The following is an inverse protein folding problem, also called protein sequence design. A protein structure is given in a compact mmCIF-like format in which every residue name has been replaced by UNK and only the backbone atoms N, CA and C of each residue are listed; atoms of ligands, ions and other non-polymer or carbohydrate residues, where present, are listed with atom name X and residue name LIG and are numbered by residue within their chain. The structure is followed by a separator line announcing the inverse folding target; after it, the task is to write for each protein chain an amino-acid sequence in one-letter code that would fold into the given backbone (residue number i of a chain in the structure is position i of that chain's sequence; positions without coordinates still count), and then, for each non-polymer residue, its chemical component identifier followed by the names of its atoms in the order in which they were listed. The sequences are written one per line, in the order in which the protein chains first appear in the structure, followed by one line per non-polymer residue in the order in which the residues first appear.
data_IF_757076274552
#
_entry.id   IF_757076274552
#
_cell.length_a   1.000
_cell.length_b   1.000
_cell.length_c   1.000
_cell.angle_alpha   90.00
_cell.angle_beta   90.00
_cell.angle_gamma   90.00
#
_symmetry.space_group_name_H-M   'P 1'
#
loop_
_entity.id
_entity.type
_entity.pdbx_description
1 polymer ?
#
# COMPACT_ATOMS: atom_id res chain seq x y z
N UNK A 1 -37.77 6.84 -19.18
CA UNK A 1 -36.85 7.93 -19.01
C UNK A 1 -35.57 6.93 -18.18
N UNK A 2 -34.77 6.92 -18.42
CA UNK A 2 -33.38 6.18 -18.20
C UNK A 2 -32.50 6.96 -16.98
N UNK A 3 -32.98 6.52 -15.54
CA UNK A 3 -32.46 6.97 -14.58
C UNK A 3 -30.68 6.58 -14.20
N UNK A 4 -30.49 7.30 -14.54
CA UNK A 4 -28.68 7.65 -14.44
C UNK A 4 -28.69 7.47 -12.81
N UNK A 5 -28.36 6.48 -12.61
CA UNK A 5 -27.98 5.79 -11.09
C UNK A 5 -26.22 6.27 -11.43
N UNK A 6 -25.95 7.40 -10.38
CA UNK A 6 -25.01 8.33 -9.96
C UNK A 6 -24.24 6.90 -8.85
N UNK A 7 -23.44 6.78 -9.24
CA UNK A 7 -22.91 6.08 -8.24
C UNK A 7 -21.88 6.85 -7.26
N UNK A 8 -22.55 6.85 -5.96
CA UNK A 8 -21.95 7.59 -5.00
C UNK A 8 -20.26 6.39 -4.60
N UNK A 9 -19.49 7.61 -4.90
CA UNK A 9 -18.32 6.84 -4.33
C UNK A 9 -17.99 6.84 -2.83
N UNK A 10 -18.21 6.07 -1.71
CA UNK A 10 -18.38 6.21 -0.56
C UNK A 10 -16.94 6.78 0.13
N UNK A 11 -16.57 7.45 1.26
CA UNK A 11 -15.34 8.02 1.59
C UNK A 11 -14.59 6.57 1.46
N UNK A 12 -14.86 5.61 2.29
CA UNK A 12 -14.37 4.37 2.58
C UNK A 12 -13.62 3.75 0.89
N UNK A 13 -13.89 4.23 -0.14
CA UNK A 13 -13.69 3.82 -1.92
C UNK A 13 -12.53 5.15 -1.81
N UNK A 14 -12.29 6.02 -1.55
CA UNK A 14 -11.73 7.27 -1.44
C UNK A 14 -10.80 6.87 -0.78
N UNK A 15 -10.62 6.91 0.69
CA UNK A 15 -9.39 6.09 1.40
C UNK A 15 -8.53 5.12 1.02
N UNK A 16 -9.51 3.79 0.75
CA UNK A 16 -8.60 2.64 0.24
C UNK A 16 -7.69 2.98 -1.30
N UNK A 17 -8.45 3.88 -2.20
CA UNK A 17 -8.15 4.26 -3.14
C UNK A 17 -6.39 5.52 -3.21
N UNK A 18 -6.41 6.37 -2.03
CA UNK A 18 -5.89 6.96 -1.86
C UNK A 18 -4.47 6.27 -1.14
N UNK A 19 -4.46 5.37 -0.27
CA UNK A 19 -3.82 4.89 0.42
C UNK A 19 -3.19 3.29 -0.44
N UNK A 20 -3.84 2.79 -2.20
CA UNK A 20 -2.84 2.20 -3.00
C UNK A 20 -2.12 3.33 -3.51
N UNK A 21 -2.58 4.46 -3.53
CA UNK A 21 -1.62 5.35 -4.66
C UNK A 21 -0.18 5.58 -3.71
N UNK A 22 -0.47 6.03 -2.26
CA UNK A 22 0.32 6.48 -1.80
C UNK A 22 1.55 5.09 -1.31
N UNK A 23 0.96 4.00 -1.42
CA UNK A 23 1.79 2.41 -1.41
C UNK A 23 2.42 2.57 -2.74
N UNK A 24 2.43 2.52 -4.10
CA UNK A 24 2.81 2.71 -5.10
C UNK A 24 3.38 4.07 -5.26
N UNK A 25 3.65 5.28 -4.98
CA UNK A 25 4.49 6.11 -5.04
C UNK A 25 5.72 5.51 -3.85
N UNK A 26 5.55 5.29 -2.83
CA UNK A 26 6.68 4.50 -1.65
C UNK A 26 7.56 3.10 -2.67
N UNK A 27 7.29 2.36 -2.96
CA UNK A 27 7.53 1.57 -3.60
C UNK A 27 8.34 2.11 -4.70
N UNK A 28 8.05 2.84 -5.64
CA UNK A 28 8.36 3.77 -6.67
C UNK A 28 9.78 4.26 -6.19
N UNK A 29 9.48 5.37 -4.89
CA UNK A 29 10.89 6.02 -4.01
C UNK A 29 11.79 4.78 -4.04
N UNK A 30 11.60 3.38 -3.29
CA UNK A 30 12.37 2.71 -2.88
C UNK A 30 13.27 1.96 -4.02
N UNK A 31 12.56 1.64 -4.84
CA UNK A 31 13.24 1.28 -5.94
C UNK A 31 14.13 2.00 -6.74
N UNK A 32 13.66 3.47 -6.95
CA UNK A 32 15.05 4.91 -7.39
C UNK A 32 16.00 4.77 -6.61
N UNK A 33 15.63 4.61 -5.24
CA UNK A 33 16.73 4.19 -4.28
C UNK A 33 17.70 3.16 -4.36
N UNK A 34 17.53 2.22 -4.52
CA UNK A 34 18.03 0.91 -4.97
C UNK A 34 18.90 1.05 -6.15
N UNK A 35 18.26 1.65 -7.33
CA UNK A 35 19.18 1.87 -8.96
C UNK A 35 19.86 3.20 -8.51
N UNK A 36 20.08 3.67 -7.28
CA UNK A 36 20.45 5.13 -7.62
C UNK A 36 22.09 4.14 -6.84
N UNK A 37 23.45 4.78 -7.61
CA UNK A 37 24.66 4.18 -7.64
C UNK A 37 25.02 4.00 -6.00
N UNK A 38 24.88 5.77 -5.92
CA UNK A 38 25.94 6.50 -4.77
C UNK A 38 25.23 5.86 -3.16
N UNK A 39 23.79 4.94 -3.88
CA UNK A 39 23.39 4.36 -2.23
C UNK A 39 23.97 3.22 -2.34
N UNK A 40 23.70 2.46 -3.35
CA UNK A 40 24.60 0.73 -3.39
C UNK A 40 25.55 0.91 -2.51
N UNK A 41 26.34 1.70 -2.29
CA UNK A 41 28.15 1.95 -1.68
C UNK A 41 27.67 2.40 -0.28
N UNK A 42 26.35 2.91 0.17
CA UNK A 42 26.60 2.81 1.46
C UNK A 42 25.69 2.16 2.15
N UNK A 43 26.26 1.27 2.86
CA UNK A 43 25.64 0.18 3.85
C UNK A 43 24.11 0.33 5.02
N UNK A 44 24.37 1.67 5.47
CA UNK A 44 23.35 2.20 6.24
C UNK A 44 22.49 3.01 5.65
N UNK A 45 22.35 3.48 4.64
CA UNK A 45 21.30 3.68 3.23
C UNK A 45 20.50 2.63 2.76
N UNK A 46 21.62 1.50 2.33
CA UNK A 46 20.93 0.32 1.97
C UNK A 46 20.17 -0.58 2.94
N UNK A 47 20.43 -0.65 4.76
CA UNK A 47 19.36 -0.62 5.17
C UNK A 47 18.16 -0.30 5.55
N UNK A 48 18.16 0.84 5.09
CA UNK A 48 17.25 1.72 5.61
C UNK A 48 16.28 2.03 4.86
N UNK A 49 16.50 1.49 3.36
CA UNK A 49 16.01 1.16 2.27
C UNK A 49 15.46 -0.24 2.31
N UNK A 50 15.51 -1.31 2.57
CA UNK A 50 15.48 -2.49 3.26
C UNK A 50 14.20 -2.36 4.34
N UNK A 51 14.63 -1.67 5.49
CA UNK A 51 13.61 -1.50 6.11
C UNK A 51 12.46 -1.03 5.91
N UNK A 52 12.32 0.14 5.12
CA UNK A 52 11.51 0.61 4.62
C UNK A 52 10.75 0.02 3.54
N UNK A 53 11.04 -1.07 3.07
CA UNK A 53 11.07 -1.94 1.84
C UNK A 53 10.10 -2.77 2.61
N UNK A 54 10.50 -3.90 3.68
CA UNK A 54 9.63 -4.46 4.60
C UNK A 54 8.40 -4.03 5.77
N UNK A 55 8.61 -2.68 6.06
CA UNK A 55 7.93 -2.30 6.49
C UNK A 55 6.33 -1.84 5.60
N UNK A 56 6.73 -1.44 4.43
CA UNK A 56 5.63 -1.61 3.46
C UNK A 56 4.94 -3.02 3.25
N UNK A 57 5.54 -4.25 3.29
CA UNK A 57 4.88 -5.51 2.94
C UNK A 57 4.29 -5.80 3.83
N UNK A 58 4.88 -5.76 5.39
CA UNK A 58 4.08 -6.08 6.47
C UNK A 58 2.57 -5.41 6.40
N UNK A 59 2.69 -3.89 5.97
CA UNK A 59 1.37 -3.40 5.95
C UNK A 59 0.63 -4.18 5.15
N UNK A 60 1.40 -4.69 3.96
CA UNK A 60 0.21 -5.66 2.72
C UNK A 60 -0.17 -6.73 3.48
N UNK A 61 0.40 -7.52 4.28
CA UNK A 61 -0.17 -8.34 5.13
C UNK A 61 -0.93 -8.20 6.04
N UNK A 62 -0.96 -6.95 6.59
CA UNK A 62 -2.17 -6.69 7.24
C UNK A 62 -3.29 -6.34 6.73
N UNK A 63 -2.76 -5.77 5.98
CA UNK A 63 -4.62 -5.29 5.12
C UNK A 63 -4.96 -6.77 4.37
N UNK A 64 -4.61 -7.77 4.27
CA UNK A 64 -4.60 -8.68 3.49
C UNK A 64 -5.08 -9.93 4.57
N UNK A 65 -4.67 -9.90 5.71
CA UNK A 65 -5.36 -10.64 6.63
C UNK A 65 -6.32 -10.03 7.61
N UNK A 66 -6.42 -8.78 7.35
CA UNK A 66 -7.83 -8.12 8.42
C UNK A 66 -8.72 -7.86 7.71
N UNK A 67 -8.52 -8.02 6.07
CA UNK A 67 -9.87 -8.12 5.24
C UNK A 67 -10.17 -9.96 5.05
N UNK A 68 -9.43 -10.65 5.91
CA UNK A 68 -9.81 -12.38 5.62
C UNK A 68 -10.62 -12.41 6.85
N UNK A 69 -10.04 -11.69 8.37
CA UNK A 69 -10.44 -11.94 9.40
C UNK A 69 -12.25 -11.36 9.83
N UNK A 70 -12.36 -10.42 8.86
CA UNK A 70 -13.92 -9.53 8.96
C UNK A 70 -14.78 -10.59 7.88
N UNK A 71 -14.31 -11.22 7.41
CA UNK A 71 -15.20 -12.15 6.39
C UNK A 71 -15.57 -13.26 7.47
N UNK A 72 -14.89 -13.36 8.61
CA UNK A 72 -14.98 -14.84 9.23
C UNK A 72 -16.18 -14.86 10.49
N UNK A 73 -16.10 -13.39 10.53
CA UNK A 73 -16.65 -12.60 11.79
C UNK A 73 -18.10 -12.24 11.47
N UNK A 74 -18.86 -12.36 10.16
CA UNK A 74 -19.87 -12.00 9.45
C UNK A 74 -20.75 -13.33 9.45
N UNK A 75 -19.94 -14.63 9.60
CA UNK A 75 -20.63 -15.80 9.65
C UNK A 75 -21.26 -16.49 10.63
N UNK A 76 -20.85 -15.91 12.26
CA UNK A 76 -21.49 -16.79 13.15
C UNK A 76 -22.38 -16.33 13.95
#
# INVERSE_FOLDING_TARGET
MAERVIASVSAGDIYARKERQMRDALLEIIDNIRQNREIIDDPDLQQTTELAANALNDLEWIDAHEQGTDARKGLQ
#
